data_IF_235131898244
#
_entry.id   IF_235131898244
#
_cell.length_a   1.000
_cell.length_b   1.000
_cell.length_c   1.000
_cell.angle_alpha   90.00
_cell.angle_beta   90.00
_cell.angle_gamma   90.00
#
_symmetry.space_group_name_H-M   'P 1'
#
loop_
_entity.id
_entity.type
_entity.pdbx_description
1 polymer ?
#
# COMPACT_ATOMS: atom_id res chain seq x y z
N UNK A 1 -7.41 31.74 -31.79
CA UNK A 1 -8.39 32.61 -30.90
C UNK A 1 -8.02 32.93 -29.43
N UNK A 2 -7.41 33.16 -29.19
CA UNK A 2 -7.21 33.43 -27.60
C UNK A 2 -8.44 34.35 -26.91
N UNK A 3 -9.05 33.90 -26.13
CA UNK A 3 -9.57 34.06 -25.28
C UNK A 3 -9.15 35.41 -24.46
N UNK A 4 -9.40 36.39 -24.54
CA UNK A 4 -8.70 37.40 -23.51
C UNK A 4 -9.25 37.69 -22.14
N UNK A 5 -9.27 37.33 -20.67
CA UNK A 5 -9.75 37.45 -19.93
C UNK A 5 -9.92 38.67 -19.40
N UNK A 6 -11.44 38.90 -18.53
CA UNK A 6 -11.69 40.11 -18.50
C UNK A 6 -10.43 40.85 -17.07
N UNK A 7 -9.92 42.05 -17.27
CA UNK A 7 -9.80 42.45 -15.56
C UNK A 7 -9.99 42.71 -14.68
N UNK A 8 -11.28 42.68 -14.91
CA UNK A 8 -12.03 43.35 -13.48
C UNK A 8 -12.55 42.39 -12.81
N UNK A 9 -13.22 40.75 -13.22
CA UNK A 9 -13.48 39.86 -12.18
C UNK A 9 -11.90 39.67 -11.35
N UNK A 10 -12.16 40.07 -9.64
CA UNK A 10 -11.56 40.30 -8.49
C UNK A 10 -10.67 39.11 -8.82
N UNK A 11 -9.34 39.19 -8.55
CA UNK A 11 -8.54 38.38 -8.39
C UNK A 11 -8.60 37.44 -7.18
N UNK A 12 -9.37 35.89 -7.50
CA UNK A 12 -9.22 35.08 -6.14
C UNK A 12 -7.90 35.01 -5.85
N UNK A 13 -7.40 35.35 -4.80
CA UNK A 13 -6.54 34.77 -4.26
C UNK A 13 -5.38 33.33 -5.08
N UNK A 14 -4.89 33.03 -6.20
CA UNK A 14 -4.30 32.16 -7.49
C UNK A 14 -3.23 31.62 -6.32
N UNK A 15 -2.76 32.36 -5.39
CA UNK A 15 -2.01 31.37 -4.58
C UNK A 15 -1.76 30.64 -3.62
N UNK A 16 -2.97 30.41 -3.51
CA UNK A 16 -3.39 29.86 -2.47
C UNK A 16 -3.47 27.99 -3.40
N UNK A 17 -3.74 28.31 -4.36
CA UNK A 17 -3.67 26.94 -5.55
C UNK A 17 -2.72 26.65 -6.04
N UNK A 18 -1.32 27.18 -5.54
CA UNK A 18 -0.19 26.37 -6.39
C UNK A 18 0.12 25.47 -5.70
N UNK A 19 -0.53 23.84 -6.69
CA UNK A 19 0.80 22.96 -5.93
C UNK A 19 1.96 22.51 -7.23
N UNK A 20 2.94 22.34 -6.20
CA UNK A 20 4.33 21.83 -7.28
C UNK A 20 3.74 20.40 -7.48
N UNK A 21 3.56 19.87 -6.67
CA UNK A 21 3.36 18.16 -6.42
C UNK A 21 2.14 17.82 -7.05
N UNK A 22 2.10 16.51 -7.19
CA UNK A 22 1.22 15.66 -7.99
C UNK A 22 0.37 15.19 -6.84
N UNK A 23 0.50 15.16 -5.53
CA UNK A 23 -0.13 15.00 -4.36
C UNK A 23 -1.13 15.39 -3.96
N UNK A 24 -0.65 16.70 -4.12
CA UNK A 24 -1.65 18.20 -3.53
C UNK A 24 -1.96 18.86 -5.08
N UNK A 25 -2.25 17.79 -5.97
CA UNK A 25 -2.79 19.49 -7.35
C UNK A 25 -4.44 19.01 -7.56
N UNK A 26 -5.02 19.73 -8.04
CA UNK A 26 -6.63 19.95 -7.77
C UNK A 26 -6.98 18.94 -8.93
N UNK A 27 -5.90 18.66 -9.68
CA UNK A 27 -6.24 17.55 -10.89
C UNK A 27 -6.00 16.42 -10.95
N UNK A 28 -4.73 15.80 -10.41
CA UNK A 28 -4.33 14.80 -10.35
C UNK A 28 -3.81 14.20 -8.82
N UNK A 29 -4.89 14.89 -7.73
CA UNK A 29 -5.01 14.46 -6.20
C UNK A 29 -5.66 13.35 -6.03
N UNK A 30 -6.34 13.59 -6.55
CA UNK A 30 -7.61 12.04 -6.60
C UNK A 30 -7.26 11.01 -7.31
N UNK A 31 -6.01 11.17 -8.21
CA UNK A 31 -5.26 9.78 -8.59
C UNK A 31 -3.70 9.37 -7.98
N UNK A 32 -3.16 10.30 -7.14
CA UNK A 32 -2.09 10.23 -6.47
C UNK A 32 -2.29 10.34 -5.16
N UNK A 33 -3.81 10.40 -4.61
CA UNK A 33 -4.01 10.70 -2.80
C UNK A 33 -5.16 9.75 -2.71
N UNK A 34 -6.02 9.81 -1.09
CA UNK A 34 -6.87 10.05 -1.15
C UNK A 34 -7.08 11.38 -0.01
N UNK A 35 -8.75 11.71 -0.12
CA UNK A 35 -9.03 12.99 0.67
C UNK A 35 -8.80 12.57 2.35
N UNK A 36 -9.32 11.37 2.44
CA UNK A 36 -8.63 10.98 3.89
C UNK A 36 -7.41 10.85 4.60
N UNK A 37 -6.60 10.42 3.22
CA UNK A 37 -5.28 10.58 4.02
C UNK A 37 -4.53 11.72 3.91
N UNK A 38 -4.88 12.43 2.96
CA UNK A 38 -4.54 13.88 2.68
C UNK A 38 -4.55 14.77 4.28
N UNK A 39 -5.87 14.42 4.44
CA UNK A 39 -6.44 15.26 6.09
C UNK A 39 -5.56 15.17 7.23
N UNK A 40 -4.93 13.72 7.27
CA UNK A 40 -4.20 12.75 8.15
C UNK A 40 -2.67 13.48 8.35
N UNK A 41 -2.14 14.74 7.45
CA UNK A 41 -1.07 14.81 6.78
C UNK A 41 -1.36 16.84 6.49
N UNK A 42 -2.50 17.25 6.50
CA UNK A 42 -2.54 18.71 6.84
C UNK A 42 -1.51 19.67 7.83
N UNK A 43 -1.40 20.51 7.05
CA UNK A 43 -0.29 21.32 8.67
C UNK A 43 -1.39 21.41 9.16
N UNK A 44 -2.96 21.90 9.28
CA UNK A 44 -3.54 21.96 10.48
C UNK A 44 -3.42 21.23 11.09
N UNK A 45 -3.79 19.77 10.67
CA UNK A 45 -3.38 18.24 11.16
C UNK A 45 -2.31 18.12 11.98
N UNK A 46 -1.03 18.24 11.76
CA UNK A 46 0.19 18.20 11.61
C UNK A 46 0.42 19.43 12.96
N UNK A 47 0.06 20.52 13.16
CA UNK A 47 -0.14 21.49 14.43
C UNK A 47 -0.87 21.04 15.49
N UNK A 48 -1.99 20.80 15.26
CA UNK A 48 -2.52 19.95 16.15
C UNK A 48 -2.17 18.62 16.61
N UNK A 49 -1.71 17.72 16.10
CA UNK A 49 -0.85 16.81 16.72
C UNK A 49 0.15 17.11 17.86
N UNK A 50 0.91 18.12 17.58
CA UNK A 50 1.68 19.32 18.35
C UNK A 50 1.41 19.71 19.55
N UNK A 51 0.12 19.96 19.49
CA UNK A 51 -0.49 20.69 20.39
C UNK A 51 -1.09 19.23 21.57
N UNK A 52 -1.44 18.48 20.90
CA UNK A 52 -1.92 17.17 21.97
C UNK A 52 -0.99 16.83 22.86
N UNK A 53 0.07 17.10 21.84
CA UNK A 53 1.72 16.50 22.72
C UNK A 53 1.66 17.51 24.04
N UNK A 54 1.60 18.31 23.40
CA UNK A 54 1.53 19.46 24.84
C UNK A 54 1.11 19.33 25.53
N UNK A 55 -0.17 19.23 25.01
CA UNK A 55 -1.52 18.90 26.44
C UNK A 55 -1.35 17.54 27.10
N UNK A 56 -1.10 17.04 26.26
CA UNK A 56 -1.06 15.33 26.99
C UNK A 56 0.43 15.46 28.38
N UNK A 57 1.74 16.44 27.99
CA UNK A 57 2.53 16.53 29.00
C UNK A 57 2.07 17.33 29.85
N UNK A 58 1.48 18.41 29.43
CA UNK A 58 1.22 19.14 30.45
C UNK A 58 0.24 18.37 31.79
N UNK A 59 -0.88 17.83 31.53
CA UNK A 59 -1.37 16.66 32.21
C UNK A 59 -0.94 15.82 33.14
N UNK A 60 0.03 14.85 32.05
CA UNK A 60 0.99 14.29 32.66
C UNK A 60 1.58 14.61 33.58
N UNK A 61 2.19 15.63 33.74
CA UNK A 61 2.81 16.56 35.00
C UNK A 61 2.23 16.64 36.03
N UNK A 62 1.15 17.21 35.76
CA UNK A 62 -0.08 17.36 36.75
C UNK A 62 0.04 16.65 37.61
N UNK A 63 -0.45 14.99 36.82
CA UNK A 63 -0.76 13.89 37.34
C UNK A 63 0.41 14.12 38.62
N UNK A 64 1.26 14.38 38.18
CA UNK A 64 2.58 13.55 38.90
C UNK A 64 3.04 14.87 40.33
N UNK A 65 2.18 16.04 39.70
CA UNK A 65 2.33 17.43 41.11
C UNK A 65 3.14 17.97 40.91
N UNK A 66 4.33 18.69 39.39
CA UNK A 66 5.16 19.26 38.69
C UNK A 66 4.42 20.54 38.36
N UNK A 67 3.57 20.29 37.58
CA UNK A 67 3.24 21.14 37.07
C UNK A 67 1.32 21.66 37.64
N UNK A 68 0.58 22.83 38.17
CA UNK A 68 -0.26 22.84 38.49
C UNK A 68 -1.54 22.53 37.82
N UNK A 69 -2.20 22.07 38.54
CA UNK A 69 -3.45 20.80 37.37
C UNK A 69 -4.14 22.06 37.28
N UNK A 70 -4.98 23.21 37.28
CA UNK A 70 -5.38 24.37 36.64
C UNK A 70 -4.58 24.74 35.27
N UNK A 71 -3.48 25.17 35.27
CA UNK A 71 -2.42 25.55 34.19
C UNK A 71 -2.68 24.66 32.99
N UNK A 72 -1.99 22.84 33.51
CA UNK A 72 -2.34 21.96 32.81
C UNK A 72 -3.76 21.44 31.92
N UNK A 73 -4.91 21.98 32.94
CA UNK A 73 -5.87 21.77 31.99
C UNK A 73 -6.44 22.77 31.17
N UNK A 74 -5.67 24.49 31.51
CA UNK A 74 -5.74 25.43 30.67
C UNK A 74 -5.15 25.30 29.45
N UNK A 75 -4.16 24.72 29.49
CA UNK A 75 -3.07 24.21 28.27
C UNK A 75 -4.12 22.75 27.88
N UNK A 76 -4.67 21.99 28.53
CA UNK A 76 -5.12 20.98 27.38
C UNK A 76 -6.61 21.53 27.03
N UNK A 77 -7.41 22.15 27.07
CA UNK A 77 -8.74 23.37 26.68
C UNK A 77 -8.42 23.61 26.37
N UNK A 78 -7.31 24.58 25.97
CA UNK A 78 -7.08 25.34 25.03
C UNK A 78 -6.04 24.99 23.19
N UNK A 79 -5.87 23.43 23.82
CA UNK A 79 -4.77 22.59 22.42
C UNK A 79 -5.77 22.57 21.34
N UNK A 80 -6.12 23.65 20.55
CA UNK A 80 -7.16 23.18 19.48
C UNK A 80 -6.56 24.33 18.39
N UNK A 81 -6.05 23.72 17.48
CA UNK A 81 -5.37 25.10 16.47
C UNK A 81 -6.48 26.10 15.83
N UNK A 82 -7.47 25.43 15.71
CA UNK A 82 -8.73 26.47 15.23
C UNK A 82 -8.53 27.72 16.47
N UNK A 83 -7.96 27.83 17.45
CA UNK A 83 -8.26 29.09 18.20
C UNK A 83 -6.59 30.05 18.26
N UNK A 84 -5.64 29.20 17.30
CA UNK A 84 -4.57 30.03 16.78
C UNK A 84 -4.70 30.31 15.37
N UNK A 85 -4.00 31.59 15.47
CA UNK A 85 -3.95 32.32 14.12
C UNK A 85 -2.56 31.69 13.57
N UNK A 86 -2.87 31.20 11.98
CA UNK A 86 -1.67 30.65 11.48
C UNK A 86 -0.81 31.34 11.18
N UNK A 87 -1.14 32.68 10.84
CA UNK A 87 -0.73 33.49 9.96
C UNK A 87 0.53 34.23 10.62
N UNK A 88 0.14 34.53 12.60
CA UNK A 88 1.03 34.74 13.48
C UNK A 88 2.34 33.26 13.50
N UNK A 89 1.78 32.31 13.77
CA UNK A 89 2.66 31.35 13.64
C UNK A 89 3.88 31.46 12.73
N UNK A 90 3.70 31.59 11.57
CA UNK A 90 4.30 31.42 10.22
C UNK A 90 4.93 32.87 10.32
N UNK A 91 4.76 34.11 10.68
CA UNK A 91 5.31 35.09 11.20
C UNK A 91 6.47 34.72 12.29
N UNK A 92 6.44 34.80 13.30
CA UNK A 92 6.86 34.40 14.55
C UNK A 92 8.42 33.08 14.15
N UNK A 93 7.35 31.89 13.11
CA UNK A 93 8.57 30.94 12.83
C UNK A 93 9.59 31.87 11.76
N UNK A 94 9.33 32.59 10.77
CA UNK A 94 10.05 32.88 10.30
C UNK A 94 10.71 33.94 10.81
N UNK A 95 10.66 34.69 11.91
CA UNK A 95 11.90 35.60 12.97
C UNK A 95 13.04 34.48 13.89
N UNK A 96 11.93 33.05 14.35
CA UNK A 96 12.96 32.70 15.04
C UNK A 96 13.66 31.62 14.53
N UNK A 97 13.45 31.22 13.00
CA UNK A 97 13.62 30.19 12.01
C UNK A 97 13.31 28.77 12.43
N UNK A 98 12.34 28.92 13.22
CA UNK A 98 12.02 27.41 14.40
C UNK A 98 10.21 27.70 14.22
N UNK A 99 9.72 26.06 13.34
CA UNK A 99 8.49 26.76 13.24
C UNK A 99 7.21 26.37 15.07
N UNK A 100 8.17 24.83 15.51
CA UNK A 100 7.47 24.71 16.79
C UNK A 100 7.61 26.18 18.13
N UNK A 101 8.43 26.59 17.51
CA UNK A 101 8.82 27.82 18.49
C UNK A 101 7.76 28.94 18.21
N UNK A 102 7.10 28.98 16.67
CA UNK A 102 6.60 30.06 16.59
C UNK A 102 5.05 29.77 16.55
N UNK A 103 4.30 28.22 16.43
CA UNK A 103 3.07 27.56 17.45
C UNK A 103 3.42 28.40 18.97
N UNK A 104 4.41 27.79 19.87
CA UNK A 104 4.31 27.65 20.99
C UNK A 104 4.29 29.40 21.51
N UNK A 105 4.84 30.23 20.68
CA UNK A 105 4.35 31.69 20.97
C UNK A 105 3.04 32.05 20.56
N UNK A 106 2.43 31.83 19.47
CA UNK A 106 1.04 31.75 19.40
C UNK A 106 0.30 31.28 20.45
N UNK A 107 0.67 29.87 21.01
CA UNK A 107 -0.37 29.33 21.93
C UNK A 107 -0.34 29.80 23.31
N UNK A 108 0.78 30.76 24.15
CA UNK A 108 1.51 31.08 25.14
C UNK A 108 0.06 31.98 24.83
N UNK A 109 0.29 33.30 24.17
CA UNK A 109 -0.72 34.19 23.48
C UNK A 109 -2.34 33.38 24.01
N UNK A 110 -2.88 33.01 23.34
CA UNK A 110 -4.37 32.06 24.09
C UNK A 110 -4.31 31.72 25.89
N UNK A 111 -3.09 31.28 26.21
CA UNK A 111 -3.33 30.42 26.98
C UNK A 111 -2.95 31.87 28.81
N UNK A 112 -2.90 32.80 28.53
CA UNK A 112 -2.34 33.95 28.96
C UNK A 112 -1.01 33.53 30.38
N UNK A 113 -0.47 34.75 30.69
CA UNK A 113 0.53 34.67 31.55
C UNK A 113 0.60 33.47 32.76
N UNK A 114 -0.73 32.92 33.47
CA UNK A 114 -0.29 32.01 34.37
C UNK A 114 -0.39 30.50 33.73
N UNK A 115 -1.04 30.05 32.48
CA UNK A 115 -0.96 28.95 32.21
C UNK A 115 0.37 28.84 31.56
N UNK A 116 0.87 30.07 31.01
CA UNK A 116 1.85 30.06 29.38
C UNK A 116 3.43 29.66 29.86
N UNK A 117 3.42 29.86 31.22
CA UNK A 117 4.56 28.87 31.78
C UNK A 117 4.79 28.16 31.86
N UNK A 118 4.16 27.24 32.24
CA UNK A 118 3.75 25.53 32.03
C UNK A 118 4.07 25.05 31.00
N UNK A 119 3.71 25.66 29.89
CA UNK A 119 3.44 25.05 28.52
C UNK A 119 5.08 24.36 27.94
N UNK A 120 5.25 23.26 27.35
CA UNK A 120 6.74 23.24 26.81
C UNK A 120 7.70 22.84 28.23
N UNK A 121 7.17 22.80 29.38
CA UNK A 121 7.94 22.21 30.59
C UNK A 121 8.90 21.42 30.27
N UNK A 122 9.82 21.19 30.33
CA UNK A 122 11.13 20.38 30.02
C UNK A 122 11.36 19.41 28.46
N UNK A 123 10.59 19.76 28.01
CA UNK A 123 10.43 19.27 26.79
C UNK A 123 11.28 19.52 25.55
N UNK A 124 11.61 19.21 24.86
CA UNK A 124 12.54 19.41 23.69
C UNK A 124 11.92 19.42 21.95
N UNK A 125 12.02 20.29 21.10
CA UNK A 125 10.96 20.42 19.73
C UNK A 125 11.28 18.67 19.42
N UNK A 126 12.37 17.60 18.89
CA UNK A 126 11.93 16.87 19.15
C UNK A 126 10.87 15.64 19.43
N UNK A 127 10.53 15.60 20.93
CA UNK A 127 9.62 15.15 21.91
C UNK A 127 8.41 15.20 20.93
N UNK A 128 8.00 16.47 20.56
CA UNK A 128 7.06 17.04 20.44
C UNK A 128 6.41 16.22 18.90
N UNK A 129 7.68 16.82 18.09
CA UNK A 129 6.99 16.94 16.59
C UNK A 129 7.70 14.98 16.14
N UNK A 130 8.38 14.15 16.94
CA UNK A 130 8.39 12.87 16.57
C UNK A 130 7.42 12.15 16.98
N UNK A 131 6.60 12.37 18.89
CA UNK A 131 5.02 12.20 18.53
C UNK A 131 3.81 12.64 18.34
N UNK A 132 4.46 14.00 17.84
CA UNK A 132 3.31 14.15 16.73
C UNK A 132 3.37 13.94 15.37
N UNK A 133 4.51 13.30 14.75
CA UNK A 133 4.30 12.35 13.52
C UNK A 133 4.19 10.78 14.03
N UNK A 134 4.33 10.54 15.52
CA UNK A 134 3.62 9.43 15.52
C UNK A 134 1.72 8.96 15.72
N UNK A 135 0.83 10.19 16.33
CA UNK A 135 0.05 10.50 16.53
C UNK A 135 -0.52 10.38 15.14
N UNK A 136 -0.04 11.20 13.75
CA UNK A 136 -0.01 10.95 12.31
C UNK A 136 -0.25 9.60 11.71
N UNK A 137 1.08 9.06 12.03
CA UNK A 137 1.39 7.64 11.51
C UNK A 137 0.59 6.74 12.12
N UNK A 138 -0.29 6.78 13.31
CA UNK A 138 -1.17 6.39 13.77
C UNK A 138 -2.47 6.22 13.33
N UNK A 139 -2.93 7.03 13.15
CA UNK A 139 -4.46 7.61 12.27
C UNK A 139 -4.17 7.17 10.61
N UNK A 140 -3.15 7.13 10.03
CA UNK A 140 -2.78 6.69 9.15
C UNK A 140 -2.63 5.11 9.01
N UNK A 141 -1.72 4.41 9.65
CA UNK A 141 -1.75 3.03 9.65
C UNK A 141 -3.37 2.71 10.07
N UNK A 142 -4.43 2.85 10.50
CA UNK A 142 -5.52 2.84 10.77
C UNK A 142 -6.17 2.66 9.39
N UNK A 143 -5.69 3.44 8.67
CA UNK A 143 -6.45 4.05 7.42
C UNK A 143 -6.20 2.88 6.28
N UNK A 144 -4.62 3.10 6.00
CA UNK A 144 -4.42 1.53 5.41
C UNK A 144 -5.05 0.21 5.70
N UNK A 145 -5.08 -0.04 7.01
CA UNK A 145 -5.39 -1.12 7.85
C UNK A 145 -7.09 -1.33 6.67
N UNK A 146 -7.78 0.06 7.27
CA UNK A 146 -9.60 -0.59 6.75
C UNK A 146 -9.36 -0.85 5.00
N UNK A 147 -8.52 0.11 4.42
CA UNK A 147 -8.34 0.36 2.94
C UNK A 147 -7.91 -1.37 2.53
N UNK A 148 -6.77 -1.73 3.13
CA UNK A 148 -6.30 -3.31 2.72
C UNK A 148 -7.25 -4.01 3.33
N UNK A 149 -7.99 -4.15 4.28
CA UNK A 149 -9.06 -5.00 4.56
C UNK A 149 -10.31 -5.10 3.48
N UNK A 150 -11.01 -4.02 2.92
CA UNK A 150 -11.81 -3.88 2.44
C UNK A 150 -11.62 -4.72 0.73
N UNK A 151 -9.90 -4.03 0.28
CA UNK A 151 -9.63 -4.42 -1.06
C UNK A 151 -9.41 -6.32 -0.84
N UNK A 152 -8.96 -6.85 0.46
CA UNK A 152 -8.79 -8.31 0.42
C UNK A 152 -9.99 -8.83 0.34
N UNK A 153 -11.24 -8.09 1.03
CA UNK A 153 -12.85 -8.86 1.09
C UNK A 153 -13.04 -9.04 0.02
N UNK A 154 -13.08 -7.52 -1.32
CA UNK A 154 -13.34 -8.07 -2.64
C UNK A 154 -12.50 -9.33 -3.58
N UNK A 155 -11.29 -8.89 -3.15
CA UNK A 155 -10.55 -9.75 -3.98
C UNK A 155 -10.62 -11.19 -3.73
N UNK A 156 -11.38 -11.53 -2.39
CA UNK A 156 -11.76 -13.02 -1.53
C UNK A 156 -12.84 -13.26 -2.25
N UNK A 157 -14.35 -12.68 -2.86
CA UNK A 157 -15.23 -12.71 -3.34
C UNK A 157 -15.09 -12.93 -5.22
N UNK A 158 -14.33 -12.26 -5.94
CA UNK A 158 -13.71 -12.37 -6.87
C UNK A 158 -13.01 -14.01 -7.54
N UNK A 159 -11.82 -14.13 -6.17
CA UNK A 159 -11.37 -15.22 -6.57
C UNK A 159 -12.32 -16.46 -5.99
N UNK A 160 -13.29 -16.70 -5.45
CA UNK A 160 -14.54 -17.66 -5.11
C UNK A 160 -15.05 -17.70 -6.33
N UNK A 161 -15.62 -16.81 -6.87
CA UNK A 161 -16.56 -16.20 -8.37
C UNK A 161 -15.62 -16.89 -9.32
N UNK A 162 -14.25 -16.80 -9.63
CA UNK A 162 -13.38 -17.65 -10.33
C UNK A 162 -12.61 -18.79 -10.52
N UNK A 163 -13.35 -19.23 -8.72
CA UNK A 163 -12.67 -20.41 -8.47
C UNK A 163 -12.50 -21.79 -9.32
N UNK A 164 -12.95 -22.01 -10.78
CA UNK A 164 -12.73 -22.56 -11.77
C UNK A 164 -12.92 -22.08 -12.95
N UNK A 165 -12.57 -20.99 -13.54
CA UNK A 165 -12.06 -19.94 -14.13
C UNK A 165 -11.29 -20.45 -15.21
N UNK A 166 -11.14 -21.06 -16.30
CA UNK A 166 -9.87 -21.82 -16.78
C UNK A 166 -9.48 -20.81 -17.17
N UNK A 167 -7.63 -20.53 -17.46
CA UNK A 167 -6.79 -19.75 -18.10
C UNK A 167 -5.60 -20.42 -18.30
N UNK A 168 -4.52 -19.68 -19.12
CA UNK A 168 -3.38 -20.32 -19.08
C UNK A 168 -2.23 -19.69 -18.18
N UNK A 169 -1.72 -20.40 -17.35
CA UNK A 169 -0.65 -20.03 -16.49
C UNK A 169 0.70 -20.17 -17.48
N UNK A 170 1.50 -18.93 -17.11
CA UNK A 170 2.78 -18.50 -17.81
C UNK A 170 3.54 -18.70 -17.22
N UNK A 171 5.20 -19.29 -17.61
CA UNK A 171 6.15 -18.96 -16.84
C UNK A 171 6.52 -18.53 -18.28
N UNK A 172 8.58 -17.78 -17.76
CA UNK A 172 9.42 -16.86 -18.69
C UNK A 172 8.50 -16.34 -19.75
N UNK A 173 6.86 -16.03 -19.41
CA UNK A 173 6.28 -14.98 -20.28
C UNK A 173 5.92 -16.34 -21.79
N UNK A 174 5.97 -17.70 -21.29
CA UNK A 174 5.31 -18.68 -22.71
C UNK A 174 4.66 -19.59 -21.80
N UNK A 175 3.48 -19.38 -22.58
CA UNK A 175 2.32 -20.49 -22.47
C UNK A 175 2.60 -22.05 -22.07
N UNK A 176 2.64 -22.10 -20.36
CA UNK A 176 2.83 -23.28 -19.45
C UNK A 176 1.69 -24.23 -19.80
N UNK A 177 1.07 -24.83 -18.73
CA UNK A 177 0.02 -25.05 -17.88
C UNK A 177 -1.37 -24.67 -17.97
N UNK A 178 -2.23 -25.52 -18.23
CA UNK A 178 -3.87 -24.45 -17.65
C UNK A 178 -3.91 -24.93 -16.16
N UNK A 179 -4.09 -23.29 -15.46
CA UNK A 179 -4.50 -23.07 -13.90
C UNK A 179 -6.02 -21.94 -13.71
N UNK A 180 -6.72 -21.99 -13.09
CA UNK A 180 -7.80 -21.15 -12.88
C UNK A 180 -7.70 -19.45 -12.51
N UNK A 181 -8.05 -18.78 -12.40
CA UNK A 181 -7.80 -17.27 -12.45
C UNK A 181 -8.06 -17.21 -11.21
N UNK A 182 -9.37 -17.67 -10.03
CA UNK A 182 -9.24 -17.80 -8.63
C UNK A 182 -8.35 -18.56 -8.23
N UNK A 183 -7.62 -19.43 -8.62
CA UNK A 183 -5.75 -19.53 -8.32
C UNK A 183 -5.14 -18.27 -8.51
N UNK A 184 -4.79 -18.35 -9.31
CA UNK A 184 -3.97 -16.36 -9.36
C UNK A 184 -4.66 -15.65 -8.72
N UNK A 185 -5.65 -15.07 -8.48
CA UNK A 185 -6.00 -14.55 -6.88
C UNK A 185 -5.78 -15.24 -5.75
N UNK A 186 -6.36 -16.02 -5.93
CA UNK A 186 -5.51 -16.88 -4.14
C UNK A 186 -4.39 -16.43 -3.73
N UNK A 187 -2.97 -16.55 -4.69
CA UNK A 187 -1.86 -16.24 -4.71
C UNK A 187 -1.41 -14.80 -4.27
N UNK A 188 -1.96 -13.63 -4.98
CA UNK A 188 -2.53 -12.45 -4.77
C UNK A 188 -3.12 -12.19 -3.53
N UNK A 189 -4.24 -13.03 -3.02
CA UNK A 189 -5.07 -12.46 -1.54
C UNK A 189 -3.70 -12.97 -0.31
N UNK A 190 -3.42 -13.84 -0.45
CA UNK A 190 -2.44 -14.67 0.77
C UNK A 190 -1.13 -13.80 0.63
N UNK A 191 -0.70 -12.80 -0.34
CA UNK A 191 0.22 -12.33 0.02
C UNK A 191 -0.38 -10.79 0.64
N UNK A 192 -1.02 -10.25 0.07
CA UNK A 192 -2.36 -9.13 0.64
C UNK A 192 -2.29 -9.56 2.24
N UNK A 193 -2.76 -10.91 2.78
CA UNK A 193 -2.69 -11.18 4.02
C UNK A 193 -1.14 -10.85 4.60
N UNK A 194 0.03 -11.38 4.06
CA UNK A 194 1.03 -11.02 5.10
C UNK A 194 1.31 -9.46 5.36
N UNK A 195 1.32 -8.82 4.09
CA UNK A 195 0.98 -7.81 4.21
C UNK A 195 0.66 -6.94 5.43
N UNK A 196 -0.97 -6.93 5.68
CA UNK A 196 -1.51 -6.84 6.94
C UNK A 196 -1.56 -7.72 8.15
N UNK A 197 -0.51 -8.89 8.09
CA UNK A 197 -0.19 -9.07 9.40
C UNK A 197 1.10 -8.44 9.68
N UNK A 198 2.06 -7.76 8.56
CA UNK A 198 3.31 -7.03 9.10
C UNK A 198 2.73 -5.34 9.65
N UNK A 199 1.53 -5.17 9.13
CA UNK A 199 0.93 -3.87 9.22
C UNK A 199 0.31 -3.92 10.90
N UNK A 200 0.15 -5.01 11.21
CA UNK A 200 -0.71 -5.39 12.61
C UNK A 200 0.53 -5.57 13.66
N UNK A 201 1.42 -6.38 13.40
CA UNK A 201 2.97 -6.18 13.93
C UNK A 201 3.45 -4.93 14.25
N UNK A 202 3.97 -4.43 13.29
CA UNK A 202 4.20 -2.72 13.33
C UNK A 202 3.53 -2.00 14.36
N UNK A 203 2.21 -1.80 14.22
CA UNK A 203 1.41 -0.82 14.84
C UNK A 203 1.43 -1.22 16.30
N UNK A 204 2.31 -2.34 17.09
CA UNK A 204 2.65 -2.48 18.71
C UNK A 204 4.02 -2.24 18.80
N UNK A 205 5.04 -2.19 17.65
CA UNK A 205 6.82 -1.92 17.67
C UNK A 205 6.94 -0.39 17.78
N UNK A 206 5.95 0.01 16.47
CA UNK A 206 6.67 0.82 16.12
C UNK A 206 5.79 2.52 16.16
N UNK A 207 4.40 1.89 16.52
CA UNK A 207 3.83 3.37 16.75
C UNK A 207 4.25 3.58 18.27
N UNK A 208 5.32 4.49 18.51
CA UNK A 208 5.79 4.85 19.99
C UNK A 208 5.88 6.16 19.92
N UNK A 209 5.52 6.97 21.12
CA UNK A 209 6.46 8.54 20.86
C UNK A 209 7.50 8.48 21.81
N UNK A 210 7.83 9.58 21.76
CA UNK A 210 9.40 10.04 22.88
C UNK A 210 8.83 11.30 23.68
N UNK A 211 9.58 11.18 24.52
CA UNK A 211 9.42 12.32 25.56
C UNK A 211 10.70 12.28 26.42
N UNK A 212 11.94 12.74 26.21
CA UNK A 212 12.83 12.48 26.79
C UNK A 212 14.05 13.58 27.02
N UNK A 213 13.46 14.64 26.74
CA UNK A 213 14.63 16.13 27.12
C UNK A 213 15.13 16.30 25.77
N UNK A 214 16.10 17.50 26.06
CA UNK A 214 17.49 17.58 25.20
C UNK A 214 18.18 17.08 24.54
N UNK A 215 18.70 16.08 24.84
CA UNK A 215 19.40 14.88 24.44
C UNK A 215 19.16 13.79 24.71
N UNK A 216 17.61 12.93 25.58
CA UNK A 216 16.98 12.06 25.86
C UNK A 216 17.31 11.66 27.17
N UNK A 217 18.08 12.19 28.43
CA UNK A 217 18.48 11.98 29.85
C UNK A 217 17.53 12.32 30.64
N UNK A 218 15.99 13.24 30.42
CA UNK A 218 15.23 13.75 31.01
C UNK A 218 16.03 14.49 32.08
N UNK A 219 16.88 14.93 31.83
CA UNK A 219 17.60 16.24 32.78
C UNK A 219 16.89 16.94 33.17
N UNK A 220 15.51 17.31 32.88
CA UNK A 220 14.87 18.68 33.34
C UNK A 220 13.90 17.91 34.52
N UNK A 221 13.67 16.71 34.51
CA UNK A 221 12.44 16.24 34.91
C UNK A 221 13.30 15.08 36.18
N UNK A 222 14.32 14.86 36.35
CA UNK A 222 15.49 14.12 36.87
C UNK A 222 14.43 12.42 36.97
N UNK A 223 14.20 11.75 38.53
CA UNK A 223 13.79 11.06 38.48
C UNK A 223 12.48 10.28 38.33
N UNK A 224 11.35 11.82 38.05
CA UNK A 224 10.04 11.31 37.52
C UNK A 224 10.15 11.31 36.09
N UNK A 225 11.13 11.26 35.22
CA UNK A 225 10.91 11.40 33.44
C UNK A 225 10.60 10.10 32.70
N UNK A 226 10.77 9.63 33.62
CA UNK A 226 10.21 8.25 32.52
C UNK A 226 8.92 7.70 33.01
N UNK A 227 8.55 8.35 34.16
CA UNK A 227 7.44 8.52 34.21
C UNK A 227 6.34 9.15 33.81
N UNK A 228 6.56 10.70 33.28
CA UNK A 228 6.25 11.40 32.73
C UNK A 228 6.24 11.11 31.55
N UNK A 229 7.20 10.82 30.38
CA UNK A 229 6.86 9.90 29.44
C UNK A 229 5.80 8.62 29.13
N UNK A 230 5.91 7.92 30.39
CA UNK A 230 4.74 7.05 30.35
C UNK A 230 3.31 7.43 29.87
N UNK A 231 3.72 8.05 30.77
CA UNK A 231 2.12 9.05 31.24
C UNK A 231 1.52 9.26 29.89
N UNK A 232 2.63 10.76 29.28
CA UNK A 232 2.30 11.07 28.55
C UNK A 232 1.91 10.30 27.14
N UNK A 233 2.49 9.10 26.95
CA UNK A 233 2.20 8.32 26.07
C UNK A 233 0.84 7.34 26.22
N UNK A 234 0.83 7.21 27.30
CA UNK A 234 -0.44 6.72 27.65
C UNK A 234 -1.86 7.54 27.12
N UNK A 235 -1.58 8.69 27.57
CA UNK A 235 -3.09 9.96 27.33
C UNK A 235 -3.10 10.05 25.50
N UNK A 236 -2.17 9.72 25.15
CA UNK A 236 -1.79 9.73 23.51
C UNK A 236 -2.04 8.76 22.76
N UNK A 237 -2.24 7.24 23.53
CA UNK A 237 -2.48 6.16 23.13
C UNK A 237 -1.08 5.67 22.09
N UNK A 238 -0.16 6.25 22.14
CA UNK A 238 1.40 5.81 21.81
C UNK A 238 2.27 4.48 22.49
N UNK A 239 2.77 3.77 22.03
CA UNK A 239 3.77 2.90 22.96
C UNK A 239 4.17 4.29 23.67
N UNK A 240 5.09 3.82 25.07
CA UNK A 240 6.14 4.38 25.31
C UNK A 240 7.05 3.36 25.29
N UNK A 241 8.32 4.21 24.79
CA UNK A 241 9.88 3.57 24.51
C UNK A 241 10.88 3.32 25.93
N UNK A 242 11.56 2.17 26.29
CA UNK A 242 12.45 2.13 27.44
C UNK A 242 13.65 2.92 27.07
N UNK A 243 14.01 3.60 26.32
CA UNK A 243 14.97 4.95 26.05
C UNK A 243 14.35 5.74 24.94
N UNK A 244 15.39 6.85 24.76
CA UNK A 244 15.47 7.68 23.39
C UNK A 244 15.71 7.14 22.68
N UNK A 245 15.00 7.76 21.50
CA UNK A 245 14.91 7.22 20.03
C UNK A 245 15.43 8.64 18.81
N UNK A 246 15.49 9.84 19.48
CA UNK A 246 15.71 10.67 18.81
C UNK A 246 16.58 10.57 17.71
N UNK A 247 17.86 9.76 18.25
CA UNK A 247 18.97 9.06 16.68
C UNK A 247 18.85 7.80 16.32
N UNK A 248 17.75 6.74 16.79
CA UNK A 248 17.31 5.56 16.78
C UNK A 248 15.72 5.25 15.91
N UNK A 249 16.42 5.59 14.70
CA UNK A 249 15.12 5.95 13.56
C UNK A 249 14.61 4.66 12.91
N UNK A 250 14.94 3.31 13.38
CA UNK A 250 14.52 2.21 12.85
C UNK A 250 13.17 2.13 12.79
N UNK A 251 12.37 2.50 13.75
CA UNK A 251 11.00 2.55 13.90
C UNK A 251 10.26 2.89 12.55
N UNK A 252 10.76 4.41 11.78
CA UNK A 252 10.21 5.26 10.62
C UNK A 252 10.84 4.29 9.84
N UNK A 253 12.07 3.81 9.45
CA UNK A 253 12.38 3.36 8.42
C UNK A 253 11.70 1.58 7.86
N UNK A 254 11.27 1.12 9.35
CA UNK A 254 10.29 0.01 9.65
C UNK A 254 8.87 -0.07 8.82
N UNK A 255 8.21 1.08 9.00
CA UNK A 255 7.34 2.00 8.45
C UNK A 255 7.18 2.07 7.44
N UNK A 256 8.30 2.25 6.90
CA UNK A 256 8.35 2.80 5.38
C UNK A 256 9.34 1.75 4.51
N UNK A 257 9.38 0.69 5.14
CA UNK A 257 10.16 -0.34 4.32
C UNK A 257 8.82 -0.99 4.00
N UNK A 258 7.89 -1.26 4.96
CA UNK A 258 6.67 -1.97 4.93
C UNK A 258 5.43 -1.33 3.99
N UNK A 259 5.67 -0.07 3.88
CA UNK A 259 4.76 0.43 3.15
C UNK A 259 5.48 0.31 1.86
N UNK A 260 6.46 0.48 1.32
CA UNK A 260 7.51 -0.08 0.44
C UNK A 260 7.05 -1.74 -0.35
N UNK A 261 7.34 -2.56 0.82
CA UNK A 261 6.64 -4.18 0.65
C UNK A 261 5.24 -4.14 0.07
N UNK A 262 4.24 -3.37 0.75
CA UNK A 262 2.99 -3.14 0.07
C UNK A 262 2.89 -2.61 -1.22
N UNK A 263 3.24 -1.37 -1.48
CA UNK A 263 3.12 -1.32 -3.02
C UNK A 263 4.51 -1.69 -4.03
N UNK A 264 5.00 -2.97 -3.39
CA UNK A 264 5.77 -3.69 -4.13
C UNK A 264 4.89 -4.66 -4.85
N UNK A 265 4.15 -5.64 -3.43
CA UNK A 265 2.81 -6.35 -3.75
C UNK A 265 1.96 -6.00 -4.52
N UNK A 266 0.99 -4.52 -4.35
CA UNK A 266 0.20 -3.93 -5.39
C UNK A 266 0.52 -3.94 -7.00
N UNK A 267 2.21 -3.48 -7.24
CA UNK A 267 2.52 -3.41 -8.49
C UNK A 267 2.65 -4.77 -9.21
N UNK A 268 3.34 -5.64 -8.51
CA UNK A 268 2.75 -7.10 -9.01
C UNK A 268 1.56 -7.12 -9.44
N UNK A 269 0.40 -7.45 -8.60
CA UNK A 269 -0.72 -7.23 -9.62
C UNK A 269 -1.11 -6.41 -10.21
N UNK A 270 -1.28 -5.07 -10.03
CA UNK A 270 -1.58 -3.98 -10.86
C UNK A 270 -0.44 -4.88 -12.55
N UNK A 271 0.95 -5.32 -12.25
CA UNK A 271 1.46 -5.46 -13.19
C UNK A 271 1.15 -6.78 -14.21
N UNK A 272 0.71 -7.46 -13.38
CA UNK A 272 -0.09 -8.52 -13.98
C UNK A 272 -1.72 -8.42 -14.62
N UNK A 273 -2.47 -7.35 -13.82
CA UNK A 273 -3.89 -6.95 -14.73
C UNK A 273 -3.55 -6.14 -15.84
N UNK A 274 -2.30 -5.38 -16.21
CA UNK A 274 -1.85 -4.57 -16.78
C UNK A 274 -1.48 -5.46 -18.11
N UNK A 275 -1.07 -6.64 -17.98
CA UNK A 275 -0.20 -7.06 -18.90
C UNK A 275 -1.62 -8.37 -19.22
N UNK A 276 -2.48 -8.57 -18.85
CA UNK A 276 -3.51 -9.75 -19.26
C UNK A 276 -4.66 -8.66 -19.81
N UNK A 277 -4.35 -7.29 -19.41
CA UNK A 277 -5.26 -6.28 -20.56
C UNK A 277 -5.09 -5.65 -21.98
N UNK A 278 -3.70 -6.48 -22.17
CA UNK A 278 -3.05 -5.90 -23.14
C UNK A 278 -3.81 -6.87 -24.60
N UNK A 279 -3.73 -5.57 -25.66
CA UNK A 279 -4.79 -6.54 -26.99
C UNK A 279 -4.85 -8.03 -27.24
N UNK A 280 -3.01 -8.37 -27.38
CA UNK A 280 -2.70 -9.70 -27.70
C UNK A 280 -2.92 -10.77 -26.61
N UNK A 281 -3.29 -10.91 -25.51
CA UNK A 281 -3.65 -11.48 -24.32
C UNK A 281 -5.63 -11.30 -24.23
N UNK A 282 -5.78 -10.05 -23.85
CA UNK A 282 -7.23 -9.26 -23.88
C UNK A 282 -8.22 -10.53 -22.62
N UNK A 283 -7.28 -10.85 -21.56
CA UNK A 283 -8.03 -11.71 -20.27
C UNK A 283 -8.80 -10.72 -19.65
N UNK A 284 -8.58 -9.97 -18.95
CA UNK A 284 -8.66 -9.03 -18.06
C UNK A 284 -8.71 -7.90 -18.72
N UNK A 285 -9.93 -6.46 -18.41
CA UNK A 285 -9.81 -5.37 -18.58
C UNK A 285 -10.41 -4.60 -17.02
N UNK A 286 -9.71 -3.56 -16.94
CA UNK A 286 -10.12 -2.30 -15.50
C UNK A 286 -11.43 -1.70 -16.11
N UNK A 287 -12.49 -1.74 -14.94
CA UNK A 287 -13.59 -0.56 -15.04
C UNK A 287 -13.01 0.49 -15.71
N UNK A 288 -14.47 0.85 -16.70
CA UNK A 288 -14.70 2.22 -16.86
C UNK A 288 -15.96 2.71 -16.72
N UNK A 289 -15.93 3.92 -15.67
CA UNK A 289 -16.76 4.00 -15.29
C UNK A 289 -17.77 5.35 -16.57
N UNK A 290 -18.91 5.38 -16.09
CA UNK A 290 -20.06 6.21 -16.99
C UNK A 290 -19.64 7.23 -17.37
N UNK A 291 -19.34 7.94 -18.79
CA UNK A 291 -18.60 8.63 -19.19
C UNK A 291 -17.13 9.09 -18.75
N UNK A 292 -16.43 8.32 -18.70
CA UNK A 292 -15.11 7.88 -18.62
C UNK A 292 -14.48 7.31 -19.81
N UNK A 293 -13.12 8.08 -20.62
CA UNK A 293 -13.03 8.36 -22.00
C UNK A 293 -11.65 7.68 -21.72
N UNK A 294 -11.47 6.23 -22.61
CA UNK A 294 -10.42 5.35 -22.68
C UNK A 294 -9.29 5.83 -22.82
N UNK A 295 -9.74 7.05 -24.27
CA UNK A 295 -8.49 7.56 -24.99
C UNK A 295 -8.95 8.46 -26.22
N UNK A 296 -8.29 10.02 -25.64
CA UNK A 296 -8.87 10.94 -26.24
C UNK A 296 -9.37 10.79 -27.89
N UNK A 297 -8.09 9.54 -28.76
CA UNK A 297 -8.36 9.45 -29.89
C UNK A 297 -9.06 8.45 -30.25
N UNK A 298 -8.96 7.04 -29.99
CA UNK A 298 -9.14 6.10 -30.44
C UNK A 298 -10.71 5.77 -29.73
N UNK A 299 -11.99 5.77 -29.53
CA UNK A 299 -12.94 5.37 -29.06
C UNK A 299 -13.34 3.72 -27.95
N UNK A 300 -12.55 2.83 -28.98
CA UNK A 300 -12.52 1.32 -28.61
C UNK A 300 -11.28 1.60 -27.42
N UNK A 301 -10.51 2.28 -27.82
CA UNK A 301 -9.28 1.44 -26.29
C UNK A 301 -9.38 1.86 -25.27
N UNK A 302 -9.26 0.84 -24.05
CA UNK A 302 -9.43 0.74 -23.02
C UNK A 302 -7.73 1.32 -22.52
N UNK A 303 -7.57 1.72 -21.61
CA UNK A 303 -5.94 2.14 -20.94
C UNK A 303 -6.38 1.61 -19.89
N UNK A 304 -5.40 0.83 -19.35
CA UNK A 304 -5.15 0.23 -17.95
C UNK A 304 -4.83 1.35 -16.81
N UNK A 305 -5.79 2.40 -16.61
CA UNK A 305 -5.42 3.73 -16.21
C UNK A 305 -4.78 3.15 -14.35
N UNK A 306 -5.70 2.61 -13.79
CA UNK A 306 -5.66 1.98 -12.43
C UNK A 306 -3.86 1.14 -12.45
N UNK A 307 -4.17 0.08 -12.84
CA UNK A 307 -2.38 -0.32 -13.10
C UNK A 307 -1.45 0.80 -13.19
N UNK A 308 -1.13 1.27 -14.15
CA UNK A 308 -0.46 2.59 -14.59
C UNK A 308 -0.28 3.48 -12.85
N UNK A 309 -1.27 3.97 -12.65
CA UNK A 309 -0.65 4.59 -11.56
C UNK A 309 -0.45 3.58 -10.16
N UNK A 310 -0.91 2.07 -9.69
CA UNK A 310 -0.13 1.89 -8.99
C UNK A 310 1.49 1.53 -8.77
N UNK A 311 1.27 0.99 -10.62
CA UNK A 311 2.83 0.90 -10.72
C UNK A 311 3.94 2.02 -10.52
N UNK A 312 3.69 3.35 -11.08
CA UNK A 312 4.10 4.68 -10.79
C UNK A 312 4.41 4.85 -9.04
N UNK A 313 3.42 5.20 -8.79
CA UNK A 313 3.42 5.58 -6.95
C UNK A 313 4.10 4.81 -6.34
N UNK A 314 3.54 3.40 -6.56
CA UNK A 314 4.87 2.13 -6.44
C UNK A 314 6.42 2.37 -6.12
N UNK A 315 6.74 2.81 -7.42
CA UNK A 315 7.81 3.08 -7.34
C UNK A 315 8.56 3.98 -6.49
N UNK A 316 8.04 5.15 -6.37
CA UNK A 316 8.02 6.41 -5.53
C UNK A 316 8.42 5.73 -4.27
N UNK A 317 7.44 5.07 -3.59
CA UNK A 317 7.03 4.50 -2.28
C UNK A 317 7.98 3.71 -1.83
N UNK A 318 8.97 2.86 -2.98
CA UNK A 318 10.01 2.30 -2.60
C UNK A 318 11.41 3.21 -2.74
N UNK A 319 11.51 4.14 -3.18
CA UNK A 319 12.48 5.08 -3.46
C UNK A 319 12.35 5.67 -1.76
N UNK A 320 11.38 6.07 -1.41
CA UNK A 320 11.13 6.31 0.01
C UNK A 320 11.15 5.82 1.14
N UNK A 321 10.86 4.45 1.19
CA UNK A 321 11.74 3.39 1.67
C UNK A 321 13.33 3.30 2.03
N UNK A 322 13.75 3.29 0.48
CA UNK A 322 14.69 3.17 0.69
C UNK A 322 15.77 4.66 1.69
N UNK A 323 15.63 5.96 1.22
CA UNK A 323 15.71 6.87 1.78
C UNK A 323 15.21 7.12 3.28
N UNK A 324 14.30 6.15 3.52
CA UNK A 324 14.59 5.91 5.37
C UNK A 324 15.25 5.32 5.64
N UNK A 325 15.79 4.20 5.59
CA UNK A 325 17.80 3.57 5.63
C UNK A 325 18.13 4.15 5.75
N UNK A 326 18.26 5.15 4.75
CA UNK A 326 19.86 6.22 5.04
C UNK A 326 20.25 7.40 6.29
N UNK A 327 18.63 7.74 6.39
CA UNK A 327 18.09 8.32 7.73
C UNK A 327 18.89 7.86 9.04
N UNK A 328 18.58 6.47 8.98
CA UNK A 328 18.99 5.09 10.13
C UNK A 328 20.00 5.78 10.23
N UNK A 329 21.38 6.49 9.45
CA UNK A 329 22.55 6.68 10.04
C UNK A 329 22.64 8.38 10.60
N UNK A 330 22.86 8.26 11.43
CA UNK A 330 22.52 10.03 12.26
C UNK A 330 24.13 10.46 12.85
N UNK A 331 24.34 11.21 13.20
CA UNK A 331 25.27 12.25 13.60
C UNK A 331 24.57 12.39 15.13
N UNK A 332 25.68 11.53 16.17
CA UNK A 332 25.21 12.22 17.59
C UNK A 332 23.73 11.76 18.18
N UNK A 333 23.47 13.11 19.29
CA UNK A 333 22.45 12.58 19.92
C UNK A 333 20.80 13.08 18.71
N UNK A 334 21.29 13.75 17.80
CA UNK A 334 20.51 14.20 16.83
C UNK A 334 21.24 15.08 15.94
N UNK A 335 21.07 14.01 14.62
CA UNK A 335 20.96 15.25 13.51
C UNK A 335 20.18 15.84 12.62
N UNK A 336 19.70 17.06 12.69
CA UNK A 336 18.64 17.69 12.18
C UNK A 336 18.68 17.45 10.32
N UNK A 337 19.48 17.04 9.85
CA UNK A 337 19.83 16.90 8.18
C UNK A 337 18.73 15.49 7.85
N UNK A 338 19.07 14.69 8.60
CA UNK A 338 18.18 12.95 8.47
C UNK A 338 16.72 13.08 8.73
N UNK A 339 17.19 13.75 10.09
CA UNK A 339 15.42 14.32 10.87
C UNK A 339 14.51 14.58 9.72
N UNK A 340 14.84 15.93 9.05
CA UNK A 340 13.87 16.37 7.99
C UNK A 340 13.66 15.71 6.93
N UNK A 341 14.48 15.21 6.40
CA UNK A 341 14.04 14.05 5.65
C UNK A 341 12.77 13.21 5.64
N UNK A 342 12.20 12.77 6.77
CA UNK A 342 11.46 12.02 7.44
C UNK A 342 10.25 13.19 7.22
N UNK A 343 10.56 14.51 7.65
CA UNK A 343 8.70 15.23 7.44
C UNK A 343 8.65 15.50 6.17
N UNK A 344 9.76 15.16 5.10
CA UNK A 344 8.72 14.91 3.72
C UNK A 344 8.53 13.74 3.00
N UNK A 345 9.24 12.61 3.58
CA UNK A 345 8.76 10.95 2.92
C UNK A 345 7.66 10.24 3.63
N UNK A 346 7.63 10.43 5.40
CA UNK A 346 6.65 9.64 6.09
C UNK A 346 5.06 10.08 5.46
N UNK A 347 4.93 11.41 5.50
CA UNK A 347 3.85 12.09 4.70
C UNK A 347 3.24 11.23 2.99
N UNK A 348 4.36 11.91 2.12
CA UNK A 348 4.69 11.04 0.90
C UNK A 348 4.04 10.06 0.81
N UNK A 349 5.28 9.00 2.13
CA UNK A 349 4.52 7.45 1.39
C UNK A 349 3.01 6.78 2.22
N UNK A 350 2.56 7.33 3.40
CA UNK A 350 1.09 7.47 3.33
C UNK A 350 0.61 7.50 2.52
N UNK A 351 0.72 8.66 2.04
CA UNK A 351 -0.78 9.34 0.82
C UNK A 351 -0.73 8.50 -0.42
N UNK A 352 0.57 8.08 -0.67
CA UNK A 352 0.58 7.18 -2.20
C UNK A 352 0.36 5.67 -1.78
N UNK A 353 0.77 5.28 -0.88
CA UNK A 353 0.33 3.87 -0.23
C UNK A 353 -1.10 3.86 -0.26
N UNK A 354 -1.96 5.01 0.34
CA UNK A 354 -3.40 5.17 0.78
C UNK A 354 -3.36 5.27 -1.16
N UNK A 355 -3.47 5.54 -1.89
CA UNK A 355 -3.68 6.14 -3.36
C UNK A 355 -3.77 4.64 -3.59
N UNK A 356 -2.48 3.74 -4.01
CA UNK A 356 -2.01 2.18 -4.12
C UNK A 356 -3.36 1.68 -3.80
N UNK A 357 -3.83 1.76 -2.30
CA UNK A 357 -5.22 1.04 -1.78
C UNK A 357 -6.22 1.23 -2.94
N UNK A 358 -6.66 2.33 -2.98
CA UNK A 358 -7.90 2.75 -3.46
C UNK A 358 -7.81 2.47 -5.27
N UNK A 359 -7.08 2.29 -5.56
CA UNK A 359 -6.80 1.91 -7.25
C UNK A 359 -7.10 0.23 -7.11
N UNK A 360 -6.35 -0.37 -6.61
CA UNK A 360 -6.50 -2.26 -6.00
C UNK A 360 -7.75 -2.45 -6.44
N UNK A 361 -8.57 -1.23 -5.20
CA UNK A 361 -9.88 -1.97 -4.67
C UNK A 361 -11.11 -1.25 -6.16
N UNK A 362 -10.37 -0.07 -6.76
CA UNK A 362 -11.36 -0.15 -7.67
C UNK A 362 -10.96 -0.78 -9.08
N UNK A 363 -9.93 -1.46 -8.92
CA UNK A 363 -9.39 -2.68 -9.98
C UNK A 363 -10.33 -4.13 -9.96
N UNK A 364 -10.48 -4.62 -8.58
CA UNK A 364 -11.28 -5.60 -7.84
C UNK A 364 -12.96 -5.35 -7.79
N UNK A 365 -13.10 -3.86 -7.73
CA UNK A 365 -14.58 -3.92 -7.37
C UNK A 365 -15.39 -3.60 -8.75
N UNK A 366 -14.73 -4.01 -10.00
CA UNK A 366 -15.11 -3.65 -11.63
C UNK A 366 -14.31 -4.41 -12.45
N UNK A 367 -13.45 -5.18 -12.32
CA UNK A 367 -12.48 -6.07 -12.64
C UNK A 367 -13.46 -7.06 -14.12
N UNK A 368 -13.35 -6.52 -15.29
CA UNK A 368 -13.88 -7.62 -16.27
C UNK A 368 -13.06 -8.56 -16.58
N UNK A 369 -13.90 -9.68 -16.40
CA UNK A 369 -13.22 -11.41 -16.72
C UNK A 369 -13.64 -11.78 -18.17
N UNK A 370 -12.69 -12.11 -19.28
CA UNK A 370 -13.02 -12.47 -20.59
C UNK A 370 -13.12 -13.87 -20.69
N UNK A 371 -13.58 -14.75 -20.02
CA UNK A 371 -14.23 -15.78 -19.89
C UNK A 371 -13.32 -16.66 -21.14
N UNK A 372 -14.22 -16.34 -22.23
CA UNK A 372 -14.51 -16.71 -23.41
C UNK A 372 -12.68 -16.84 -24.15
N UNK A 373 -12.46 -15.34 -23.72
CA UNK A 373 -11.44 -15.08 -24.09
C UNK A 373 -9.96 -15.96 -23.67
N UNK A 374 -10.05 -16.14 -22.47
CA UNK A 374 -9.17 -16.95 -21.31
C UNK A 374 -9.17 -18.60 -22.10
N UNK A 375 -10.36 -18.56 -22.56
CA UNK A 375 -10.72 -20.26 -22.82
C UNK A 375 -9.99 -20.66 -24.36
N UNK A 376 -10.29 -19.44 -24.98
CA UNK A 376 -9.68 -19.53 -26.63
C UNK A 376 -8.04 -19.34 -26.56
N UNK A 377 -7.84 -18.71 -25.84
CA UNK A 377 -6.20 -18.49 -25.26
C UNK A 377 -5.04 -20.14 -24.75
N UNK A 378 -5.95 -21.27 -24.05
CA UNK A 378 -5.83 -21.61 -23.60
C UNK A 378 -5.48 -23.33 -24.98
N UNK A 379 -5.95 -22.59 -26.13
CA UNK A 379 -6.10 -23.80 -27.70
C UNK A 379 -4.88 -22.63 -28.82
N UNK A 380 -4.07 -21.68 -28.15
CA UNK A 380 -3.57 -21.32 -29.11
C UNK A 380 -2.47 -22.06 -29.55
N UNK A 381 -1.64 -22.61 -29.18
CA UNK A 381 -0.94 -23.68 -28.99
C UNK A 381 -1.25 -24.82 -29.68
N UNK A 382 -2.47 -24.93 -30.26
CA UNK A 382 -3.36 -26.28 -31.02
C UNK A 382 -2.69 -27.68 -30.12
N UNK A 383 -2.85 -27.65 -28.74
CA UNK A 383 -2.94 -28.56 -27.56
C UNK A 383 -1.29 -29.05 -26.88
N UNK A 384 -0.33 -28.36 -27.72
CA UNK A 384 0.81 -28.47 -26.53
C UNK A 384 0.86 -27.56 -25.27
N UNK A 385 0.35 -27.41 -24.54
CA UNK A 385 0.10 -26.64 -24.02
C UNK A 385 -0.34 -28.39 -22.58
N UNK A 386 -1.07 -28.83 -23.60
CA UNK A 386 -1.14 -30.37 -22.60
C UNK A 386 -0.78 -31.42 -23.05
N UNK A 387 1.24 -31.10 -23.52
CA UNK A 387 1.54 -32.34 -23.83
C UNK A 387 2.30 -33.10 -22.73
N UNK A 388 2.78 -32.46 -21.87
CA UNK A 388 2.82 -33.25 -20.47
C UNK A 388 1.50 -34.13 -19.94
N UNK A 389 0.42 -33.81 -19.98
CA UNK A 389 -0.78 -33.89 -19.43
C UNK A 389 -0.97 -35.66 -20.80
N UNK A 390 -0.45 -35.66 -21.99
CA UNK A 390 -0.26 -36.78 -22.67
C UNK A 390 0.58 -37.38 -22.45
N UNK A 391 1.75 -37.28 -22.02
CA UNK A 391 2.84 -37.77 -21.73
C UNK A 391 2.82 -38.65 -20.67
N UNK A 392 2.15 -38.55 -19.55
CA UNK A 392 1.25 -39.19 -18.61
C UNK A 392 0.68 -40.65 -18.72
N UNK A 393 -0.55 -39.79 -19.70
CA UNK A 393 -1.61 -41.22 -20.01
C UNK A 393 -0.93 -42.11 -21.03
N UNK A 394 0.44 -41.74 -21.90
CA UNK A 394 0.90 -42.73 -22.75
C UNK A 394 2.26 -43.58 -21.78
N UNK A 395 1.96 -42.77 -20.77
CA UNK A 395 3.35 -43.46 -19.69
C UNK A 395 2.56 -44.70 -18.93
N UNK A 396 0.87 -44.71 -18.52
CA UNK A 396 0.29 -46.16 -18.67
C UNK A 396 0.47 -47.08 -19.49
N UNK A 397 0.91 -46.91 -20.59
CA UNK A 397 1.56 -48.32 -21.64
C UNK A 397 2.82 -48.43 -21.85
N UNK A 398 3.33 -47.15 -21.65
CA UNK A 398 4.90 -47.51 -21.88
C UNK A 398 5.49 -46.76 -20.84
N UNK A 399 7.17 -47.42 -21.00
CA UNK A 399 8.12 -46.50 -20.24
C UNK A 399 7.97 -44.99 -20.03
N UNK A 400 8.03 -44.34 -19.09
CA UNK A 400 8.03 -42.77 -19.14
C UNK A 400 9.41 -42.20 -19.98
N UNK A 401 10.60 -42.68 -19.58
CA UNK A 401 11.70 -42.25 -20.92
C UNK A 401 10.85 -42.16 -22.79
N UNK A 402 10.38 -43.00 -22.91
CA UNK A 402 9.87 -43.61 -24.13
C UNK A 402 8.13 -42.46 -24.65
N UNK A 403 7.91 -42.47 -23.39
CA UNK A 403 6.39 -41.85 -23.56
C UNK A 403 6.80 -40.34 -23.62
N UNK A 404 7.87 -39.79 -23.18
CA UNK A 404 8.58 -38.60 -23.14
C UNK A 404 9.29 -38.59 -24.44
N UNK A 405 9.98 -39.29 -24.91
CA UNK A 405 10.60 -38.81 -26.60
C UNK A 405 9.62 -38.53 -27.84
N UNK A 406 8.34 -39.35 -27.69
CA UNK A 406 7.29 -39.77 -28.45
C UNK A 406 6.50 -38.33 -28.82
N UNK A 407 6.11 -38.12 -27.38
CA UNK A 407 5.10 -36.65 -27.09
C UNK A 407 6.27 -35.53 -27.90
N UNK A 408 7.31 -35.88 -27.47
CA UNK A 408 8.56 -34.54 -28.06
C UNK A 408 8.74 -34.37 -28.89
N UNK A 409 9.16 -35.61 -29.91
CA UNK A 409 8.69 -35.28 -31.56
C UNK A 409 7.65 -35.19 -31.99
N UNK A 410 6.52 -35.75 -31.94
CA UNK A 410 5.30 -34.80 -31.74
C UNK A 410 4.84 -33.72 -31.69
N UNK A 411 5.25 -33.38 -30.53
CA UNK A 411 5.10 -32.28 -30.50
C UNK A 411 5.71 -31.23 -31.27
N UNK A 412 7.16 -31.31 -31.16
CA UNK A 412 8.01 -30.44 -32.18
C UNK A 412 7.52 -30.49 -33.43
N UNK A 413 7.26 -31.79 -34.30
CA UNK A 413 6.82 -31.76 -35.94
C UNK A 413 5.07 -30.87 -35.95
N UNK A 414 4.32 -30.73 -34.38
CA UNK A 414 3.14 -29.69 -34.39
C UNK A 414 3.33 -28.48 -34.53
N UNK A 415 4.46 -28.36 -33.90
CA UNK A 415 4.68 -26.73 -33.41
C UNK A 415 5.32 -26.02 -34.45
N UNK A 416 6.29 -27.06 -35.66
CA UNK A 416 6.78 -26.55 -36.67
C UNK A 416 5.76 -26.27 -38.30
N UNK A 417 5.40 -27.07 -37.99
CA UNK A 417 4.14 -27.46 -38.90
C UNK A 417 2.34 -26.36 -38.63
N UNK A 418 2.47 -26.18 -37.63
CA UNK A 418 1.37 -25.50 -36.76
C UNK A 418 -0.08 -26.05 -37.19
N UNK A 419 0.79 -27.82 -36.66
CA UNK A 419 -0.63 -28.99 -36.68
C UNK A 419 -1.20 -28.92 -35.08
N UNK A 420 -2.13 -29.94 -35.45
CA UNK A 420 -2.83 -30.11 -33.48
C UNK A 420 -1.79 -31.32 -33.21
N UNK A 421 -1.15 -31.19 -31.79
CA UNK A 421 -0.76 -32.32 -31.18
C UNK A 421 -0.90 -33.59 -31.20
N UNK A 422 -2.81 -33.81 -31.02
CA UNK A 422 -2.82 -35.19 -31.24
C UNK A 422 -3.16 -36.03 -32.60
N UNK A 423 -3.35 -34.98 -34.01
CA UNK A 423 -3.16 -35.35 -34.96
C UNK A 423 -1.71 -35.71 -35.40
N UNK A 424 -0.66 -35.24 -34.43
CA UNK A 424 0.87 -35.84 -34.88
C UNK A 424 1.37 -36.88 -34.21
N UNK A 425 0.49 -37.08 -32.66
CA UNK A 425 0.36 -38.63 -32.56
C UNK A 425 -0.09 -39.37 -32.46
N UNK A 426 -0.73 -39.42 -33.18
CA UNK A 426 -1.96 -40.38 -34.10
C UNK A 426 -1.11 -41.12 -35.23
N UNK A 427 -0.11 -40.17 -35.85
CA UNK A 427 0.33 -40.78 -36.81
C UNK A 427 1.62 -41.90 -36.43
N UNK A 428 1.96 -41.76 -34.86
CA UNK A 428 2.86 -42.67 -34.52
C UNK A 428 2.29 -43.97 -34.46
N UNK A 429 2.70 -45.18 -35.23
CA UNK A 429 2.00 -46.42 -34.95
C UNK A 429 1.85 -47.21 -33.62
N UNK A 430 2.90 -46.73 -32.90
CA UNK A 430 3.06 -47.25 -31.21
C UNK A 430 2.05 -46.85 -30.23
N UNK A 431 2.01 -45.16 -30.56
CA UNK A 431 0.87 -44.74 -30.08
C UNK A 431 -0.40 -44.65 -30.24
N UNK A 432 -0.42 -45.12 -31.66
CA UNK A 432 -1.93 -45.33 -32.18
C UNK A 432 -2.72 -47.06 -31.91
N UNK A 433 -1.25 -48.05 -31.77
CA UNK A 433 -1.51 -49.53 -31.26
C UNK A 433 -1.76 -49.58 -29.39
N UNK A 434 -0.82 -49.03 -28.54
CA UNK A 434 -1.49 -48.91 -26.88
C UNK A 434 -1.99 -48.03 -26.42
N UNK A 435 -2.12 -47.10 -27.16
CA UNK A 435 -3.18 -45.94 -26.46
C UNK A 435 -4.40 -45.73 -26.96
N UNK A 436 -5.69 -45.61 -25.86
CA UNK A 436 -6.74 -45.23 -26.74
C UNK A 436 -7.07 -43.46 -27.17
N UNK A 437 -7.09 -43.30 -28.37
CA UNK A 437 -7.67 -41.81 -29.05
C UNK A 437 -8.27 -41.42 -28.22
N UNK A 438 -9.62 -41.75 -27.31
CA UNK A 438 -10.48 -40.86 -26.40
C UNK A 438 -9.85 -40.71 -25.33
N UNK A 439 -8.61 -41.72 -24.54
CA UNK A 439 -8.28 -41.04 -23.44
C UNK A 439 -7.30 -39.87 -23.55
N UNK A 440 -6.48 -40.15 -24.91
CA UNK A 440 -5.66 -38.90 -24.84
C UNK A 440 -5.90 -37.80 -25.72
N UNK A 441 -7.38 -37.97 -25.94
CA UNK A 441 -8.52 -36.70 -26.30
C UNK A 441 -8.64 -36.11 -24.85
N UNK A 442 -8.96 -36.71 -24.08
CA UNK A 442 -9.75 -36.64 -22.75
C UNK A 442 -8.79 -36.09 -22.09
N UNK A 443 -7.39 -36.26 -21.42
CA UNK A 443 -6.01 -35.65 -21.53
C UNK A 443 -5.82 -33.98 -22.22
N UNK A 444 -6.39 -33.82 -23.24
CA UNK A 444 -5.80 -32.48 -23.81
C UNK A 444 -7.27 -31.80 -23.49
N UNK A 445 -8.14 -31.86 -22.67
CA UNK A 445 -9.01 -31.08 -22.18
C UNK A 445 -8.20 -30.05 -21.02
N UNK A 446 -8.14 -29.07 -21.27
CA UNK A 446 -7.59 -28.38 -20.20
C UNK A 446 -8.12 -28.22 -18.73
N UNK A 447 -9.45 -28.52 -18.88
CA UNK A 447 -10.04 -28.05 -17.34
C UNK A 447 -10.08 -29.50 -16.87
N UNK A 448 -9.45 -30.72 -17.75
CA UNK A 448 -9.34 -31.84 -16.32
C UNK A 448 -7.82 -31.86 -16.09
N UNK A 449 -6.90 -30.76 -16.01
CA UNK A 449 -5.66 -30.25 -15.81
C UNK A 449 -4.71 -29.22 -15.12
N UNK A 450 -5.95 -28.66 -14.35
CA UNK A 450 -5.51 -27.55 -13.69
C UNK A 450 -4.91 -27.91 -12.35
N UNK A 451 -4.82 -29.14 -11.64
CA UNK A 451 -4.27 -29.84 -10.81
C UNK A 451 -5.31 -29.38 -9.29
N UNK A 452 -4.97 -28.70 -8.35
CA UNK A 452 -5.49 -28.41 -7.53
C UNK A 452 -5.90 -27.02 -6.94
N UNK A 453 -6.24 -26.24 -8.07
CA UNK A 453 -6.26 -25.29 -8.42
C UNK A 453 -7.63 -24.40 -7.42
N UNK A 454 -8.93 -25.15 -7.72
CA UNK A 454 -9.70 -24.77 -6.94
C UNK A 454 -9.85 -24.79 -5.40
N UNK A 455 -8.75 -26.44 -4.90
CA UNK A 455 -8.61 -26.49 -3.63
C UNK A 455 -8.25 -25.78 -3.01
N UNK A 456 -6.58 -25.13 -3.63
CA UNK A 456 -5.91 -23.94 -2.94
C UNK A 456 -6.94 -22.90 -2.75
N UNK A 457 -7.69 -22.41 -3.97
CA UNK A 457 -8.91 -21.05 -3.76
C UNK A 457 -9.58 -21.40 -2.64
N UNK A 458 -10.84 -22.63 -2.33
CA UNK A 458 -10.69 -23.23 -0.91
C UNK A 458 -10.21 -22.93 0.73
N UNK A 459 -8.88 -23.63 0.42
CA UNK A 459 -7.83 -22.78 1.74
C UNK A 459 -7.40 -21.86 1.89
N UNK A 460 -7.30 -20.95 0.90
CA UNK A 460 -7.36 -19.52 1.32
C UNK A 460 -8.13 -18.79 1.70
N UNK A 461 -9.60 -18.57 0.87
CA UNK A 461 -10.83 -18.75 1.19
C UNK A 461 -11.02 -18.88 3.36
N UNK A 462 -10.88 -19.72 3.03
CA UNK A 462 -11.06 -20.33 4.64
C UNK A 462 -9.99 -19.96 5.70
N UNK A 463 -8.65 -19.33 5.34
CA UNK A 463 -7.95 -19.07 6.05
C UNK A 463 -8.12 -17.50 6.36
N UNK A 464 -8.29 -16.44 5.07
CA UNK A 464 -8.79 -15.04 5.48
C UNK A 464 -10.14 -15.02 5.67
N UNK A 465 -11.08 -15.85 5.99
CA UNK A 465 -12.33 -15.47 6.65
C UNK A 465 -11.92 -15.52 7.95
N UNK A 466 -11.30 -16.84 8.34
CA UNK A 466 -10.35 -16.68 10.06
C UNK A 466 -9.94 -15.58 10.61
N UNK A 467 -8.86 -14.89 9.55
CA UNK A 467 -8.38 -13.86 9.97
C UNK A 467 -9.03 -12.20 9.74
N UNK A 468 -10.28 -12.28 8.71
CA UNK A 468 -11.16 -11.22 9.08
C UNK A 468 -11.96 -11.03 9.54
N UNK A 469 -12.97 -12.11 10.18
CA UNK A 469 -13.53 -12.57 11.10
C UNK A 469 -14.53 -12.61 9.78
N UNK A 470 -16.08 -13.09 10.29
CA UNK A 470 -17.11 -13.23 8.90
C UNK A 470 -17.74 -11.79 9.13
N UNK A 471 -17.80 -11.78 7.79
CA UNK A 471 -18.38 -10.04 7.54
C UNK A 471 -19.65 -10.09 7.45
#
# INVERSE_FOLDING_TARGET
MLLQADPSEGRKDWITDMSVHLLDSVLFGDSTSTPKMRAVFEEKARLQAWMDVEAALALAQADLGIVPKEAAQKIADCAKINLLDLQAIKARGKVTGHSLVGLLGEFRTVLGKEAAGFLHFGATTQDIIDSGQMICAKNAVALIEEQLTAAMRTLMALMDEHSRTLMVGRTHGQQALPITLGFKMAIWLDELSRQRDRLLEAKKRDLVGNMTGAVGTFASWGKKGMEIQSRTMEILGLGAPDTCWHSSRDRVADLMALLGLLGGTAARIATEVYNLSKTEFGELEEPIGKGQVGSSTMPHKRNPIHSEWIIVLARSLRANAGQAMEVMIQENERDASAWKTEWIIVPESFVMASAILQHLQNIFSGLVVRKVRMEKNTHLLKGLLLSEAVMFVLADAMPLPEAHERVYEASMKAFEKETNLLDELLKDPEVKRLCDRKKIAEAMNAANYTGLSAETVAIIKRKIEAKLGKG
#
